data_IF_299868413596
#
_entry.id   IF_299868413596
#
_cell.length_a   1.000
_cell.length_b   1.000
_cell.length_c   1.000
_cell.angle_alpha   90.00
_cell.angle_beta   90.00
_cell.angle_gamma   90.00
#
_symmetry.space_group_name_H-M   'P 1'
#
loop_
_entity.id
_entity.type
_entity.pdbx_description
1 polymer ?
#
# COMPACT_ATOMS: atom_id res chain seq x y z
N UNK A 1 -31.13 28.62 38.35
CA UNK A 1 -30.56 27.77 37.91
C UNK A 1 -29.99 28.32 36.28
N UNK A 2 -28.83 27.83 36.17
CA UNK A 2 -27.77 27.99 35.32
C UNK A 2 -27.51 26.67 34.53
N UNK A 3 -27.59 26.23 33.51
CA UNK A 3 -26.85 24.78 33.74
C UNK A 3 -25.62 24.69 33.03
N UNK A 4 -24.96 23.88 33.91
CA UNK A 4 -23.36 23.72 33.80
C UNK A 4 -23.61 23.01 32.61
N UNK A 5 -21.95 23.89 31.19
CA UNK A 5 -21.66 23.33 29.90
C UNK A 5 -21.04 21.56 30.73
N UNK A 6 -21.64 20.85 29.68
CA UNK A 6 -20.95 19.29 30.07
C UNK A 6 -19.75 19.11 29.80
N UNK A 7 -19.20 18.20 30.77
CA UNK A 7 -17.73 17.84 30.47
C UNK A 7 -17.23 16.97 29.88
N UNK A 8 -16.82 17.67 28.28
CA UNK A 8 -16.49 16.36 27.42
C UNK A 8 -15.36 15.17 27.89
N UNK A 9 -15.96 14.11 28.20
CA UNK A 9 -14.89 13.55 28.66
C UNK A 9 -13.72 13.04 27.36
N UNK A 10 -12.69 13.50 27.51
CA UNK A 10 -11.63 12.69 26.76
C UNK A 10 -11.23 11.43 27.38
N UNK A 11 -11.88 10.33 26.45
CA UNK A 11 -11.21 9.02 26.80
C UNK A 11 -9.87 9.04 27.11
N UNK A 12 -9.06 8.34 27.63
CA UNK A 12 -7.88 7.69 28.41
C UNK A 12 -6.90 7.54 27.54
N UNK A 13 -6.22 8.69 26.97
CA UNK A 13 -5.03 8.45 26.28
C UNK A 13 -4.06 7.65 26.87
N UNK A 14 -4.39 6.72 27.24
CA UNK A 14 -3.41 4.50 27.36
C UNK A 14 -2.37 5.67 26.70
N UNK A 15 -1.09 6.26 27.74
CA UNK A 15 0.19 6.03 26.99
C UNK A 15 1.25 5.02 27.29
N UNK A 16 0.94 4.31 24.91
CA UNK A 16 1.43 3.64 24.23
C UNK A 16 3.18 4.20 24.80
N UNK A 17 4.01 2.94 25.05
CA UNK A 17 4.97 3.10 24.56
C UNK A 17 5.37 2.93 23.05
N UNK A 18 5.24 3.70 22.70
CA UNK A 18 5.67 3.62 21.14
C UNK A 18 7.23 3.54 20.76
N UNK A 19 8.06 3.17 21.37
CA UNK A 19 9.53 3.06 21.19
C UNK A 19 9.75 1.40 21.31
N UNK A 20 9.20 0.84 22.49
CA UNK A 20 8.63 -1.30 23.00
C UNK A 20 8.00 -1.31 21.84
N UNK A 21 6.89 -0.32 21.52
CA UNK A 21 6.25 -1.35 20.55
C UNK A 21 6.82 -1.70 18.86
N UNK A 22 7.47 -0.32 18.89
CA UNK A 22 8.48 -0.07 17.28
C UNK A 22 9.82 -1.26 17.21
N UNK A 23 10.35 -1.22 18.95
CA UNK A 23 11.70 -2.36 18.87
C UNK A 23 10.84 -3.75 19.24
N UNK A 24 9.86 -3.50 19.51
CA UNK A 24 8.74 -5.19 19.48
C UNK A 24 8.71 -5.86 18.23
N UNK A 25 8.22 -4.92 17.48
CA UNK A 25 8.05 -5.02 16.42
C UNK A 25 9.31 -5.19 14.85
N UNK A 26 10.55 -4.54 14.92
CA UNK A 26 11.69 -4.99 14.90
C UNK A 26 12.28 -6.13 15.14
N UNK A 27 12.04 -6.67 16.34
CA UNK A 27 12.60 -7.63 16.95
C UNK A 27 11.43 -9.06 16.38
N UNK A 28 9.99 -8.96 15.86
CA UNK A 28 9.97 -9.77 15.16
C UNK A 28 10.56 -9.89 13.83
N UNK A 29 10.62 -8.69 13.22
CA UNK A 29 11.44 -8.87 11.53
C UNK A 29 12.42 -9.18 11.71
N UNK A 30 13.40 -8.88 12.17
CA UNK A 30 14.50 -10.06 12.39
C UNK A 30 14.44 -11.24 12.64
N UNK A 31 13.77 -11.46 13.97
CA UNK A 31 13.54 -12.86 13.47
C UNK A 31 12.73 -14.14 12.88
N UNK A 32 11.96 -13.16 12.03
CA UNK A 32 11.59 -13.77 10.54
C UNK A 32 12.46 -13.64 9.40
N UNK A 33 13.10 -13.01 9.22
CA UNK A 33 14.74 -12.99 8.61
C UNK A 33 15.58 -14.22 8.82
N UNK A 34 15.77 -14.47 10.21
CA UNK A 34 16.61 -15.67 10.63
C UNK A 34 16.18 -16.42 11.15
N UNK A 35 14.81 -16.95 10.76
CA UNK A 35 13.89 -18.14 10.62
C UNK A 35 14.08 -19.00 9.51
N UNK A 36 15.13 -20.05 10.42
CA UNK A 36 15.08 -21.67 9.94
C UNK A 36 14.35 -23.17 10.06
N UNK A 37 13.64 -23.21 10.67
CA UNK A 37 12.33 -23.29 10.59
C UNK A 37 11.58 -24.36 10.20
N UNK A 38 10.30 -24.89 10.19
CA UNK A 38 9.25 -25.43 9.22
C UNK A 38 8.08 -24.98 9.74
N UNK A 39 7.48 -24.19 10.02
CA UNK A 39 6.19 -23.94 10.25
C UNK A 39 6.20 -22.35 11.51
N UNK A 40 6.31 -21.47 10.70
CA UNK A 40 7.05 -19.87 11.39
C UNK A 40 5.52 -19.74 12.04
N UNK A 41 4.26 -19.36 11.93
CA UNK A 41 3.53 -19.84 12.45
C UNK A 41 3.22 -20.14 14.02
N UNK A 42 3.53 -21.71 14.19
CA UNK A 42 3.54 -22.29 15.39
C UNK A 42 4.92 -22.09 15.93
N UNK A 43 6.19 -21.83 15.55
CA UNK A 43 7.58 -21.31 16.50
C UNK A 43 7.26 -19.93 16.62
N UNK A 44 7.06 -19.18 15.98
CA UNK A 44 7.54 -17.72 16.32
C UNK A 44 6.34 -16.73 16.12
N UNK A 45 5.05 -16.66 15.21
CA UNK A 45 4.40 -15.69 15.40
C UNK A 45 3.33 -16.15 16.35
N UNK A 46 2.37 -16.86 16.82
CA UNK A 46 1.92 -17.40 17.71
C UNK A 46 2.48 -17.30 19.36
N UNK A 47 3.34 -17.60 19.60
CA UNK A 47 4.31 -17.34 20.75
C UNK A 47 4.34 -15.87 21.32
N UNK A 48 5.05 -14.69 19.98
CA UNK A 48 4.89 -13.53 19.90
C UNK A 48 3.63 -12.84 20.20
N UNK A 49 2.27 -13.23 19.25
CA UNK A 49 1.06 -12.60 19.78
C UNK A 49 0.94 -13.06 21.40
N UNK A 50 1.01 -14.03 21.95
CA UNK A 50 0.93 -14.39 23.61
C UNK A 50 2.10 -13.06 24.18
N UNK A 51 3.06 -12.86 23.62
CA UNK A 51 3.64 -12.17 24.47
C UNK A 51 3.37 -10.65 24.34
N UNK A 52 2.80 -10.11 23.11
CA UNK A 52 3.09 -8.57 22.71
C UNK A 52 1.74 -8.17 23.05
N UNK A 53 0.69 -8.56 24.26
CA UNK A 53 -0.47 -7.76 24.39
C UNK A 53 -0.80 -6.08 24.09
N UNK A 54 0.25 -5.94 24.76
CA UNK A 54 0.19 -4.33 24.42
C UNK A 54 -0.23 -3.64 22.70
N UNK A 55 0.83 -4.44 22.14
CA UNK A 55 1.08 -4.43 20.19
C UNK A 55 -0.38 -4.53 19.67
N UNK A 56 -1.43 -5.13 20.41
CA UNK A 56 -2.47 -6.37 20.00
C UNK A 56 -3.44 -5.03 20.06
N UNK A 57 -3.05 -4.56 21.09
CA UNK A 57 -4.25 -3.59 22.07
C UNK A 57 -3.82 -2.15 21.33
N UNK A 58 -2.85 -1.36 20.94
CA UNK A 58 -2.59 -0.77 20.03
C UNK A 58 -3.17 -0.63 18.92
N UNK A 59 -3.01 -1.54 17.96
CA UNK A 59 -3.40 -2.35 17.30
C UNK A 59 -5.08 -2.21 16.78
N UNK A 60 -5.32 -2.40 17.61
CA UNK A 60 -6.69 -2.21 17.80
C UNK A 60 -7.24 -1.35 18.15
N UNK A 61 -6.96 0.36 19.13
CA UNK A 61 -6.74 1.05 19.30
C UNK A 61 -6.92 2.16 18.21
N UNK A 62 -5.63 2.25 17.56
CA UNK A 62 -5.38 2.55 15.94
C UNK A 62 -6.76 2.49 15.10
N UNK A 63 -7.24 1.41 15.13
CA UNK A 63 -8.23 1.24 14.51
C UNK A 63 -9.11 1.03 14.37
N UNK A 64 -9.74 1.75 15.98
CA UNK A 64 -11.01 2.37 16.21
C UNK A 64 -11.36 3.71 16.18
N UNK A 65 -9.80 4.30 15.87
CA UNK A 65 -9.88 5.89 15.58
C UNK A 65 -10.46 6.76 14.56
N UNK A 66 -11.02 8.01 14.91
CA UNK A 66 -12.04 8.92 14.24
C UNK A 66 -11.22 9.70 13.79
N UNK A 67 -11.53 10.47 12.79
CA UNK A 67 -11.23 12.17 12.36
C UNK A 67 -11.93 12.33 11.01
N UNK A 68 -11.44 13.75 10.50
CA UNK A 68 -12.48 14.13 9.57
C UNK A 68 -11.67 15.06 8.64
N UNK A 69 -11.10 14.58 7.27
CA UNK A 69 -11.84 13.42 6.78
C UNK A 69 -10.99 11.98 7.92
N UNK A 70 -10.25 12.17 8.08
CA UNK A 70 -9.35 10.45 8.52
C UNK A 70 -8.45 10.85 9.48
N UNK A 71 -8.06 10.06 11.05
CA UNK A 71 -7.61 9.91 11.73
C UNK A 71 -6.29 11.22 11.86
N UNK A 72 -5.91 11.40 12.59
CA UNK A 72 -4.33 12.18 12.55
C UNK A 72 -3.36 10.29 13.33
N UNK A 73 -2.09 10.95 12.77
CA UNK A 73 -0.74 10.00 13.57
C UNK A 73 0.17 10.40 13.58
N UNK A 74 1.13 10.09 14.76
CA UNK A 74 1.88 11.01 15.00
C UNK A 74 3.10 9.80 13.85
N UNK A 75 4.55 11.18 14.07
CA UNK A 75 5.52 10.12 13.22
C UNK A 75 5.77 8.84 14.06
N UNK A 76 5.51 8.82 15.32
CA UNK A 76 6.22 7.53 15.57
C UNK A 76 5.37 6.37 15.83
N UNK A 77 4.00 6.87 15.46
CA UNK A 77 2.88 5.70 15.28
C UNK A 77 3.10 5.47 13.76
N UNK A 78 3.43 6.42 12.67
CA UNK A 78 3.68 5.95 11.42
C UNK A 78 4.92 5.30 11.27
N UNK A 79 6.37 5.11 12.36
CA UNK A 79 7.45 3.97 12.48
C UNK A 79 7.00 3.05 12.71
N UNK A 80 5.81 2.73 14.33
CA UNK A 80 5.45 1.38 14.32
C UNK A 80 4.79 0.84 13.52
N UNK A 81 3.91 1.73 12.66
CA UNK A 81 2.83 1.18 11.22
C UNK A 81 3.58 0.18 10.12
N UNK A 82 4.69 1.59 9.98
CA UNK A 82 5.77 1.10 9.22
C UNK A 82 6.47 -0.39 9.10
N UNK A 83 7.10 -0.45 10.50
CA UNK A 83 7.92 -1.69 11.07
C UNK A 83 6.65 -3.06 11.03
N UNK A 84 5.39 -2.90 11.56
CA UNK A 84 4.72 -3.95 11.25
C UNK A 84 4.01 -4.36 9.54
N UNK A 85 4.41 -3.18 8.85
CA UNK A 85 4.42 -3.67 7.12
C UNK A 85 5.25 -4.20 7.19
N UNK A 86 6.68 -3.88 7.44
CA UNK A 86 7.81 -5.37 7.30
C UNK A 86 7.99 -6.27 7.63
N UNK A 87 7.08 -6.72 8.43
CA UNK A 87 6.23 -8.18 8.90
C UNK A 87 5.72 -8.60 7.58
N UNK A 88 4.85 -8.12 7.37
CA UNK A 88 4.02 -8.26 6.77
C UNK A 88 4.22 -8.41 5.59
N UNK A 89 5.23 -7.94 4.67
CA UNK A 89 5.95 -7.70 3.54
C UNK A 89 6.76 -8.97 3.85
N UNK A 90 7.34 -9.24 4.65
CA UNK A 90 8.36 -10.43 5.08
C UNK A 90 7.15 -11.93 4.51
N UNK A 91 6.48 -11.87 5.50
CA UNK A 91 4.85 -12.71 5.72
C UNK A 91 4.33 -13.46 4.11
N UNK A 92 4.22 -12.15 3.35
CA UNK A 92 3.83 -12.51 1.67
C UNK A 92 5.37 -13.17 0.86
N UNK A 93 6.22 -13.19 1.30
CA UNK A 93 7.06 -14.02 0.86
C UNK A 93 7.09 -15.23 -0.11
N UNK A 94 6.48 -16.37 0.77
CA UNK A 94 5.95 -17.85 0.23
C UNK A 94 5.00 -18.10 -0.67
N UNK A 95 3.87 -16.86 -0.39
CA UNK A 95 2.90 -16.58 -0.94
C UNK A 95 2.98 -15.86 -2.72
N UNK A 96 4.40 -15.55 -3.22
CA UNK A 96 4.34 -14.73 -3.82
C UNK A 96 4.93 -16.36 -5.18
N UNK A 97 4.68 -15.92 -6.44
CA UNK A 97 5.49 -16.31 -7.42
C UNK A 97 6.57 -15.75 -7.94
N UNK A 98 7.66 -16.92 -8.73
CA UNK A 98 8.83 -16.31 -8.98
C UNK A 98 9.85 -16.56 -8.19
N UNK A 99 11.51 -16.86 -8.63
CA UNK A 99 12.40 -17.10 -7.55
C UNK A 99 12.94 -15.51 -7.61
N UNK A 100 13.65 -15.24 -6.67
CA UNK A 100 13.53 -13.70 -6.38
C UNK A 100 14.76 -13.33 -7.48
N UNK A 101 14.52 -11.86 -8.12
CA UNK A 101 15.41 -11.36 -9.17
C UNK A 101 16.15 -10.24 -8.09
N UNK A 102 16.78 -10.69 -7.07
CA UNK A 102 17.79 -9.20 -6.36
C UNK A 102 18.50 -9.73 -5.43
N UNK A 103 19.48 -9.85 -5.28
CA UNK A 103 20.68 -9.49 -3.83
C UNK A 103 20.53 -10.73 -2.74
N UNK A 104 19.28 -11.80 -2.94
CA UNK A 104 19.47 -12.46 -1.98
C UNK A 104 18.99 -14.02 -2.48
N UNK A 105 19.97 -14.79 -3.28
CA UNK A 105 19.47 -15.82 -4.21
C UNK A 105 18.00 -16.46 -3.56
N UNK A 106 16.87 -16.57 -3.81
CA UNK A 106 16.26 -17.70 -4.06
C UNK A 106 15.29 -18.10 -2.62
N UNK A 107 15.21 -17.06 -1.83
CA UNK A 107 14.83 -17.51 -0.35
C UNK A 107 13.29 -17.62 -0.58
N UNK A 108 12.90 -18.47 -0.18
CA UNK A 108 11.08 -18.69 -0.13
C UNK A 108 10.61 -17.48 0.66
N UNK A 109 11.37 -16.74 1.78
CA UNK A 109 10.08 -16.68 2.96
C UNK A 109 10.38 -17.34 4.13
N UNK A 110 9.85 -17.24 5.05
CA UNK A 110 9.47 -18.26 5.84
C UNK A 110 8.52 -18.93 5.72
N UNK A 111 8.41 -20.47 6.21
CA UNK A 111 7.39 -21.28 5.78
C UNK A 111 6.34 -20.93 6.50
N UNK A 112 4.94 -20.67 5.94
CA UNK A 112 3.56 -20.20 6.00
C UNK A 112 2.65 -20.19 5.07
N UNK A 113 1.76 -20.56 5.26
CA UNK A 113 0.39 -20.37 4.42
C UNK A 113 -0.50 -19.61 4.14
N UNK A 114 -1.67 -19.55 3.50
CA UNK A 114 -2.55 -18.58 3.25
C UNK A 114 -3.21 -18.79 4.72
N UNK A 115 -3.73 -19.39 5.21
CA UNK A 115 -4.92 -19.88 6.09
C UNK A 115 -3.72 -19.30 7.74
N UNK A 116 -2.43 -19.76 7.65
CA UNK A 116 -1.78 -18.88 8.70
C UNK A 116 -1.47 -17.18 8.67
N UNK A 117 -1.04 -16.61 7.68
CA UNK A 117 -0.86 -15.42 7.36
C UNK A 117 -2.21 -14.68 7.61
N UNK A 118 -3.55 -15.39 7.06
CA UNK A 118 -5.06 -14.33 7.87
C UNK A 118 -5.24 -14.53 9.06
N UNK A 119 -4.93 -15.73 9.97
CA UNK A 119 -4.85 -16.14 11.65
C UNK A 119 -3.76 -15.01 12.05
N UNK A 120 -3.12 -14.64 11.38
CA UNK A 120 -1.65 -13.72 12.15
C UNK A 120 -2.51 -12.10 12.15
N UNK A 121 -2.98 -11.97 10.70
CA UNK A 121 -3.50 -10.53 10.72
C UNK A 121 -4.72 -10.33 11.21
N UNK A 122 -5.55 -11.18 11.23
CA UNK A 122 -6.99 -10.99 11.96
C UNK A 122 -6.25 -11.09 13.49
N UNK A 123 -5.51 -12.08 14.18
CA UNK A 123 -5.19 -11.87 15.28
C UNK A 123 -4.37 -10.35 15.88
N UNK A 124 -3.95 -9.87 15.09
CA UNK A 124 -3.66 -8.61 15.21
C UNK A 124 -4.36 -7.42 15.53
N UNK A 125 -6.03 -7.76 14.93
CA UNK A 125 -7.07 -6.89 14.75
C UNK A 125 -7.25 -6.41 13.25
N UNK A 126 -6.82 -7.02 12.57
CA UNK A 126 -6.88 -6.36 11.00
C UNK A 126 -8.12 -6.99 10.53
N UNK A 127 -8.65 -6.47 9.18
CA UNK A 127 -10.04 -7.36 8.70
C UNK A 127 -9.03 -7.73 7.47
N UNK A 128 -9.63 -8.82 7.13
CA UNK A 128 -9.69 -10.09 5.71
C UNK A 128 -10.06 -9.48 4.60
N UNK A 129 -9.97 -8.64 3.62
CA UNK A 129 -10.89 -8.61 2.61
C UNK A 129 -10.83 -8.82 1.11
N UNK A 130 -11.65 -9.54 0.59
CA UNK A 130 -11.27 -10.02 -0.97
C UNK A 130 -12.38 -9.19 -1.61
N UNK A 131 -12.33 -8.13 -2.26
CA UNK A 131 -13.22 -7.71 -2.91
C UNK A 131 -13.37 -8.42 -4.65
N UNK A 132 -14.25 -8.28 -5.23
CA UNK A 132 -14.84 -8.88 -6.12
C UNK A 132 -14.53 -7.90 -7.33
N UNK A 133 -14.24 -6.83 -7.40
CA UNK A 133 -13.71 -5.83 -8.84
C UNK A 133 -12.17 -5.72 -8.36
N UNK A 134 -11.76 -5.32 -9.19
CA UNK A 134 -10.27 -5.19 -9.34
C UNK A 134 -10.64 -3.00 -9.49
N UNK A 135 -9.83 -3.18 -8.39
CA UNK A 135 -9.38 -1.59 -7.97
C UNK A 135 -7.89 -1.51 -7.21
N UNK A 136 -7.41 -0.14 -7.84
CA UNK A 136 -5.90 -0.03 -7.31
C UNK A 136 -5.87 0.33 -6.00
N UNK A 137 -6.72 0.48 -4.90
CA UNK A 137 -7.13 0.87 -3.76
C UNK A 137 -6.57 -0.65 -2.71
N UNK A 138 -7.72 -1.77 -3.16
CA UNK A 138 -7.53 -2.71 -2.65
C UNK A 138 -6.58 -4.06 -3.19
N UNK A 139 -5.91 -3.48 -4.39
CA UNK A 139 -5.21 -4.54 -5.25
C UNK A 139 -3.59 -4.02 -5.57
N UNK A 140 -2.64 -5.24 -5.73
CA UNK A 140 -1.52 -5.30 -6.14
C UNK A 140 -1.49 -6.03 -7.32
N UNK A 141 -0.77 -5.52 -8.76
CA UNK A 141 -0.87 -6.31 -9.82
C UNK A 141 0.84 -7.23 -9.65
N UNK A 142 0.06 -8.50 -9.21
CA UNK A 142 1.36 -9.37 -9.08
C UNK A 142 1.26 -10.24 -10.27
N UNK A 143 1.05 -10.50 -11.06
CA UNK A 143 0.98 -11.33 -12.31
C UNK A 143 -0.03 -10.21 -13.28
N UNK A 144 -0.13 -10.35 -14.88
CA UNK A 144 -0.86 -9.60 -15.79
C UNK A 144 -0.94 -10.67 -16.97
N UNK A 145 -2.32 -11.49 -17.36
CA UNK A 145 -2.83 -11.99 -18.36
C UNK A 145 -3.37 -11.20 -19.77
N UNK A 146 -2.73 -11.33 -20.60
CA UNK A 146 -3.13 -10.36 -21.57
C UNK A 146 -4.31 -10.88 -22.33
N UNK A 147 -5.44 -10.25 -22.43
CA UNK A 147 -7.18 -10.33 -23.14
C UNK A 147 -7.10 -10.14 -24.12
N UNK A 148 -7.91 -11.23 -24.95
CA UNK A 148 -7.73 -11.00 -25.85
C UNK A 148 -8.68 -9.48 -26.66
N UNK A 149 -9.30 -9.10 -26.37
CA UNK A 149 -9.83 -7.70 -26.37
C UNK A 149 -8.84 -6.56 -25.69
N UNK A 150 -8.06 -5.95 -26.43
CA UNK A 150 -7.17 -4.78 -25.92
C UNK A 150 -8.02 -3.28 -25.35
N UNK A 151 -9.18 -3.84 -25.16
CA UNK A 151 -9.59 -2.44 -24.14
C UNK A 151 -10.68 -3.42 -23.03
N UNK A 152 -10.08 -4.90 -22.99
CA UNK A 152 -11.38 -5.43 -21.79
C UNK A 152 -10.86 -5.05 -20.41
N UNK A 153 -11.85 -4.91 -19.64
CA UNK A 153 -11.57 -4.14 -17.98
C UNK A 153 -10.75 -5.25 -17.58
N UNK A 154 -10.04 -5.27 -16.35
CA UNK A 154 -9.47 -5.51 -15.77
C UNK A 154 -10.46 -6.19 -14.99
N UNK A 155 -9.81 -7.77 -14.44
CA UNK A 155 -10.78 -8.97 -14.01
C UNK A 155 -9.72 -9.73 -13.59
N UNK A 156 -10.46 -10.16 -12.34
CA UNK A 156 -9.10 -10.65 -11.00
C UNK A 156 -9.38 -12.11 -11.54
N UNK A 157 -7.80 -13.39 -11.56
CA UNK A 157 -8.15 -14.26 -12.09
C UNK A 157 -7.67 -14.92 -10.97
N UNK A 158 -6.82 -14.80 -10.15
CA UNK A 158 -6.81 -15.17 -9.03
C UNK A 158 -6.08 -14.59 -7.61
N UNK A 159 -6.18 -14.50 -6.59
CA UNK A 159 -5.96 -14.63 -5.25
C UNK A 159 -4.45 -14.77 -4.87
N UNK A 160 -3.71 -14.04 -4.55
CA UNK A 160 -2.05 -14.63 -3.92
C UNK A 160 -1.78 -14.36 -2.15
N UNK A 161 -2.34 -13.43 -1.99
CA UNK A 161 -2.80 -12.89 -0.99
C UNK A 161 -4.07 -11.91 -0.42
N UNK A 162 -5.05 -12.02 0.38
CA UNK A 162 -5.99 -10.84 0.41
C UNK A 162 -5.25 -9.26 0.98
N UNK A 163 -6.32 -8.45 1.02
CA UNK A 163 -6.28 -7.14 0.99
C UNK A 163 -6.45 -7.47 2.94
N UNK A 164 -5.68 -6.23 3.63
CA UNK A 164 -5.65 -6.19 4.98
C UNK A 164 -6.30 -4.97 5.35
N UNK A 165 -6.95 -4.34 6.40
CA UNK A 165 -7.44 -3.27 6.68
C UNK A 165 -7.42 -3.57 8.28
N UNK A 166 -6.40 -2.03 8.53
CA UNK A 166 -6.26 -1.61 9.73
C UNK A 166 -7.84 -1.08 10.31
N UNK A 167 -8.97 -1.36 10.36
CA UNK A 167 -10.12 -0.70 10.43
C UNK A 167 -10.46 0.04 9.06
N UNK A 168 -10.68 1.34 9.34
CA UNK A 168 -10.77 1.72 7.74
C UNK A 168 -9.40 2.35 6.90
N UNK A 169 -8.19 2.37 7.49
CA UNK A 169 -7.15 2.08 6.68
C UNK A 169 -6.44 1.11 6.16
N UNK A 170 -5.58 1.24 5.08
CA UNK A 170 -5.19 0.24 4.02
C UNK A 170 -3.86 -0.14 4.87
N UNK A 171 -3.86 -1.33 5.47
CA UNK A 171 -2.98 -1.53 5.58
C UNK A 171 -1.79 -2.84 4.71
N UNK A 172 -2.35 -3.75 3.89
CA UNK A 172 -1.36 -4.16 3.01
C UNK A 172 -2.90 -4.51 1.62
N UNK A 173 -2.24 -4.10 0.53
CA UNK A 173 -2.75 -4.30 -0.41
C UNK A 173 -2.98 -6.18 -0.91
N UNK A 174 -4.20 -6.52 -1.59
CA UNK A 174 -4.01 -8.20 -2.02
C UNK A 174 -3.19 -8.12 -3.15
N UNK A 175 -2.22 -9.31 -3.32
CA UNK A 175 -1.35 -9.75 -4.13
C UNK A 175 -2.39 -10.28 -4.79
N UNK A 176 -2.78 -9.94 -6.48
CA UNK A 176 -3.41 -10.85 -7.41
C UNK A 176 -3.19 -10.81 -8.86
N UNK A 177 -3.48 -11.55 -9.79
CA UNK A 177 -3.19 -11.97 -10.99
C UNK A 177 -4.45 -11.30 -11.89
N UNK A 178 -4.14 -10.73 -13.13
CA UNK A 178 -5.43 -10.21 -13.59
C UNK A 178 -5.32 -10.18 -14.70
N UNK A 179 -6.49 -10.15 -15.70
CA UNK A 179 -6.63 -10.92 -16.84
C UNK A 179 -7.28 -9.00 -17.78
N UNK A 180 -6.55 -8.51 -18.12
CA UNK A 180 -6.42 -7.06 -19.02
C UNK A 180 -6.58 -6.62 -20.09
N UNK A 181 -7.03 -6.01 -20.94
CA UNK A 181 -6.77 -5.50 -22.19
C UNK A 181 -5.26 -4.46 -22.09
N UNK A 182 -4.69 -4.68 -23.14
CA UNK A 182 -2.86 -3.91 -23.16
C UNK A 182 -3.50 -2.86 -23.44
N UNK A 183 -4.46 -1.91 -23.75
CA UNK A 183 -4.50 -0.65 -23.29
C UNK A 183 -5.48 -0.21 -21.99
N UNK A 184 -5.42 -1.26 -21.52
CA UNK A 184 -5.95 -1.34 -19.91
C UNK A 184 -4.32 -1.30 -18.90
N UNK A 185 -3.86 -2.60 -19.17
CA UNK A 185 -2.38 -2.76 -18.43
C UNK A 185 -1.26 -3.38 -19.76
N UNK A 186 -0.24 -2.60 -19.56
CA UNK A 186 1.06 -2.87 -20.22
C UNK A 186 1.39 -4.45 -19.86
N UNK A 187 1.51 -5.50 -20.48
CA UNK A 187 2.30 -6.38 -19.91
C UNK A 187 4.16 -6.33 -19.86
N UNK A 188 4.59 -6.46 -19.08
CA UNK A 188 6.20 -6.24 -18.34
C UNK A 188 6.56 -4.57 -18.10
N UNK A 189 5.28 -4.13 -17.55
CA UNK A 189 5.09 -2.61 -17.10
C UNK A 189 4.45 -2.77 -15.49
N UNK A 190 3.11 -3.30 -15.62
CA UNK A 190 1.81 -3.35 -14.59
C UNK A 190 2.67 -4.42 -13.20
N UNK A 191 2.56 -5.76 -14.28
CA UNK A 191 3.51 -6.85 -13.49
C UNK A 191 5.13 -6.82 -13.09
N UNK A 192 5.81 -5.83 -13.81
CA UNK A 192 7.45 -5.57 -13.60
C UNK A 192 8.34 -4.52 -13.29
N UNK A 193 7.51 -3.44 -13.48
CA UNK A 193 7.64 -1.98 -13.18
C UNK A 193 8.06 -1.94 -11.89
N UNK A 194 8.75 -1.02 -11.23
CA UNK A 194 9.35 -0.90 -9.56
C UNK A 194 7.80 -0.37 -9.04
N UNK A 195 7.92 -1.05 -7.70
CA UNK A 195 6.81 -1.11 -7.04
C UNK A 195 7.25 -0.12 -5.67
N UNK A 196 6.91 0.56 -5.47
CA UNK A 196 6.83 2.09 -4.07
C UNK A 196 6.29 1.62 -3.30
N UNK A 197 6.88 2.49 -2.08
CA UNK A 197 6.45 2.27 -0.46
C UNK A 197 6.73 0.51 -0.25
N UNK A 198 7.39 -0.47 -1.30
CA UNK A 198 7.57 -1.53 -0.85
C UNK A 198 9.11 -2.05 -0.35
N UNK A 199 9.45 -2.64 0.64
CA UNK A 199 10.54 -2.70 0.90
C UNK A 199 10.76 -4.62 0.65
N UNK A 200 10.11 -5.26 -0.19
CA UNK A 200 10.09 -6.58 -0.56
C UNK A 200 9.17 -7.18 -1.56
N UNK A 201 9.75 -7.62 -2.36
CA UNK A 201 8.85 -8.47 -3.20
C UNK A 201 9.91 -9.56 -4.01
N UNK A 202 9.45 -10.78 -4.81
CA UNK A 202 10.24 -11.41 -5.20
C UNK A 202 10.26 -10.82 -6.64
N UNK A 203 8.93 -11.15 -7.12
CA UNK A 203 8.89 -10.77 -9.13
C UNK A 203 9.03 -9.81 -9.61
N UNK A 204 9.69 -8.87 -8.89
CA UNK A 204 9.63 -6.88 -9.60
C UNK A 204 10.49 -6.50 -9.00
N UNK A 205 11.40 -5.38 -8.59
CA UNK A 205 11.95 -4.33 -8.20
C UNK A 205 10.95 -3.59 -7.72
N UNK A 206 11.45 -3.03 -6.11
CA UNK A 206 10.71 -2.37 -5.19
C UNK A 206 11.70 -1.14 -5.27
N UNK A 207 11.11 -0.25 -4.57
CA UNK A 207 11.77 1.32 -3.76
C UNK A 207 10.62 1.89 -2.50
N UNK A 208 11.70 1.79 -1.54
CA UNK A 208 11.23 1.92 -0.26
C UNK A 208 12.19 3.56 0.12
N UNK A 209 11.45 4.53 1.22
CA UNK A 209 12.23 5.71 1.53
C UNK A 209 12.99 4.62 2.77
N UNK A 210 12.98 3.61 3.17
CA UNK A 210 13.78 2.68 4.71
C UNK A 210 14.75 2.42 3.41
N UNK A 211 15.19 2.39 2.42
CA UNK A 211 16.74 1.96 1.41
C UNK A 211 18.00 2.67 1.62
N UNK A 212 18.78 2.04 1.75
CA UNK A 212 20.15 3.04 1.72
C UNK A 212 20.11 3.37 2.92
N UNK A 213 19.60 3.54 3.92
CA UNK A 213 19.96 4.28 5.15
C UNK A 213 20.55 3.11 6.11
N UNK A 214 21.02 3.39 6.97
CA UNK A 214 22.06 2.68 8.22
C UNK A 214 20.49 1.68 9.17
N UNK A 215 21.13 0.55 9.64
CA UNK A 215 20.46 -0.42 10.65
C UNK A 215 19.29 0.23 11.56
N UNK A 216 19.28 1.46 12.22
CA UNK A 216 18.68 1.94 13.10
C UNK A 216 17.69 3.37 12.51
N UNK A 217 18.18 3.60 11.24
CA UNK A 217 17.47 5.03 10.34
C UNK A 217 16.57 4.62 9.41
N UNK A 218 16.57 3.19 8.82
CA UNK A 218 15.59 2.50 8.20
C UNK A 218 13.89 2.33 8.60
N UNK A 219 14.06 2.36 10.00
CA UNK A 219 13.19 2.27 11.05
C UNK A 219 12.26 3.44 10.86
N UNK A 220 12.81 4.71 11.06
CA UNK A 220 12.33 6.19 10.82
C UNK A 220 11.61 6.43 9.68
N UNK A 221 11.62 5.69 8.92
CA UNK A 221 10.40 5.68 7.87
C UNK A 221 8.81 5.94 7.68
N UNK A 222 7.98 6.59 7.36
CA UNK A 222 6.79 6.49 7.75
C UNK A 222 6.48 5.96 6.94
N UNK A 223 4.94 5.20 7.92
CA UNK A 223 4.27 3.99 6.89
C UNK A 223 3.14 5.29 6.07
N UNK A 224 3.34 4.84 4.38
CA UNK A 224 1.76 5.21 3.78
C UNK A 224 0.56 4.71 4.16
N UNK A 225 -0.13 6.15 4.53
CA UNK A 225 -1.62 5.65 5.03
C UNK A 225 -2.63 6.16 4.00
N UNK A 226 -3.26 5.12 3.35
CA UNK A 226 -4.24 4.81 2.45
C UNK A 226 -5.41 4.55 3.12
N UNK A 227 -6.53 5.43 2.81
CA UNK A 227 -8.12 5.48 3.71
C UNK A 227 -9.33 4.81 2.90
N UNK A 228 -10.27 4.39 3.24
CA UNK A 228 -11.46 4.38 2.43
C UNK A 228 -12.74 5.26 3.67
N UNK A 229 -13.37 6.26 3.37
CA UNK A 229 -14.00 6.74 4.40
C UNK A 229 -15.48 6.96 3.72
N UNK A 230 -16.48 6.97 4.00
CA UNK A 230 -17.68 6.54 3.14
C UNK A 230 -17.69 6.25 1.59
N UNK A 231 -17.71 6.86 0.37
CA UNK A 231 -17.87 6.96 -0.57
C UNK A 231 -16.20 7.53 -1.27
N UNK A 232 -15.37 7.73 -0.33
CA UNK A 232 -14.30 8.34 -0.65
C UNK A 232 -13.20 7.35 -0.64
N UNK A 233 -11.79 6.99 -1.75
CA UNK A 233 -10.88 6.62 -1.34
C UNK A 233 -9.94 7.58 -1.45
N UNK A 234 -8.35 7.82 -0.50
CA UNK A 234 -7.45 8.70 -0.10
C UNK A 234 -6.52 7.84 -0.15
N UNK A 235 -5.41 8.23 -1.03
CA UNK A 235 -4.27 7.61 -1.53
C UNK A 235 -3.29 8.87 -0.27
N UNK A 236 -2.27 7.88 0.26
CA UNK A 236 -1.32 8.90 0.88
C UNK A 236 -1.30 9.84 1.38
N UNK A 237 -2.25 9.75 2.65
CA UNK A 237 -2.64 11.28 3.49
C UNK A 237 -2.09 12.19 4.11
N UNK A 238 -0.56 11.89 4.01
CA UNK A 238 0.44 12.56 5.10
C UNK A 238 1.06 13.49 3.66
N UNK A 239 0.71 13.13 2.63
CA UNK A 239 1.67 13.77 1.34
C UNK A 239 1.41 15.15 1.49
N UNK A 240 2.45 16.37 0.80
CA UNK A 240 2.47 17.67 0.72
C UNK A 240 1.41 18.23 -0.75
N UNK A 241 1.56 17.49 -1.55
CA UNK A 241 0.99 17.71 -2.76
C UNK A 241 0.12 17.18 -3.16
N UNK A 242 -1.99 17.93 -3.10
CA UNK A 242 -2.30 17.06 -3.37
C UNK A 242 -2.50 17.35 -4.94
N UNK A 243 -2.89 16.28 -5.79
CA UNK A 243 -2.43 16.64 -7.03
C UNK A 243 -4.02 16.92 -7.90
N UNK A 244 -5.25 16.91 -6.96
CA UNK A 244 -6.16 17.62 -7.25
C UNK A 244 -6.45 18.72 -7.31
N UNK A 245 -5.60 19.64 -6.28
CA UNK A 245 -5.31 21.38 -6.33
C UNK A 245 -4.02 21.64 -7.15
N UNK A 246 -2.84 20.91 -7.10
CA UNK A 246 -1.55 21.20 -7.66
C UNK A 246 -1.55 20.86 -8.87
N UNK A 247 -2.45 20.49 -9.91
CA UNK A 247 -2.72 20.22 -11.29
C UNK A 247 -2.03 20.98 -12.12
N UNK A 248 -0.96 21.98 -11.72
CA UNK A 248 -0.12 22.86 -12.79
C UNK A 248 1.21 22.65 -12.26
N UNK A 249 1.61 22.94 -10.91
CA UNK A 249 2.71 23.25 -10.46
C UNK A 249 3.42 22.81 -9.45
N UNK A 250 4.51 21.90 -9.52
CA UNK A 250 5.44 21.22 -8.92
C UNK A 250 6.85 22.17 -9.27
N UNK A 251 7.41 22.52 -9.11
CA UNK A 251 8.70 23.33 -9.27
C UNK A 251 9.98 22.20 -10.36
N UNK A 252 10.32 22.31 -10.90
CA UNK A 252 11.19 21.40 -11.37
C UNK A 252 12.66 21.97 -10.56
N UNK A 253 13.00 21.09 -9.82
CA UNK A 253 14.49 20.82 -9.14
C UNK A 253 15.39 20.15 -9.72
N UNK A 254 15.44 19.46 -10.80
CA UNK A 254 16.17 18.87 -11.60
C UNK A 254 16.44 17.67 -11.15
N UNK A 255 15.96 17.22 -9.76
CA UNK A 255 16.49 16.11 -9.44
C UNK A 255 15.90 14.47 -10.39
N UNK A 256 14.60 15.05 -10.45
CA UNK A 256 13.47 13.58 -10.93
C UNK A 256 13.26 13.88 -12.28
N UNK A 257 13.10 13.16 -13.34
CA UNK A 257 12.27 12.88 -14.40
C UNK A 257 11.01 13.64 -14.58
N UNK A 258 10.75 14.56 -14.79
CA UNK A 258 9.22 15.60 -15.41
C UNK A 258 8.18 14.84 -15.42
N UNK A 259 7.33 13.99 -14.85
CA UNK A 259 6.07 13.20 -15.00
C UNK A 259 4.79 13.69 -15.37
N UNK A 260 4.28 13.68 -16.03
CA UNK A 260 2.79 14.22 -16.26
C UNK A 260 1.92 13.88 -14.72
N UNK A 261 0.76 14.43 -14.68
CA UNK A 261 -0.07 14.47 -13.66
C UNK A 261 -0.52 12.80 -13.72
N UNK A 262 -0.99 12.29 -14.77
CA UNK A 262 -1.05 11.33 -15.22
C UNK A 262 -0.53 10.26 -14.46
N UNK A 263 0.82 10.03 -14.59
CA UNK A 263 1.63 9.28 -14.14
C UNK A 263 2.11 9.46 -12.78
N UNK A 264 1.54 10.70 -12.12
CA UNK A 264 2.37 11.27 -10.57
C UNK A 264 0.76 10.20 -10.27
N UNK A 265 -1.05 10.49 -10.35
CA UNK A 265 -1.98 9.77 -10.19
C UNK A 265 -1.45 8.47 -10.24
N UNK A 266 -0.97 7.89 -11.84
CA UNK A 266 -0.59 6.05 -11.60
C UNK A 266 0.30 5.87 -10.82
N UNK A 267 1.60 6.21 -10.49
CA UNK A 267 2.43 5.84 -9.23
C UNK A 267 1.80 5.62 -7.94
N UNK A 268 0.95 6.66 -7.63
CA UNK A 268 0.25 7.14 -5.80
C UNK A 268 -0.42 5.93 -6.23
N UNK A 269 -1.68 6.11 -7.19
CA UNK A 269 -2.99 5.17 -6.94
C UNK A 269 -2.44 3.54 -6.94
N UNK A 270 -1.62 3.23 -8.11
CA UNK A 270 -1.03 1.53 -8.76
C UNK A 270 0.26 1.24 -7.77
N UNK A 271 0.68 2.23 -7.12
CA UNK A 271 2.02 2.19 -6.12
C UNK A 271 3.19 1.72 -7.11
N UNK A 272 3.34 2.07 -8.68
CA UNK A 272 4.07 1.73 -9.95
C UNK A 272 3.39 2.15 -11.19
N UNK A 273 4.06 2.05 -12.37
CA UNK A 273 3.47 2.57 -13.62
C UNK A 273 2.68 0.91 -13.95
N UNK A 274 1.45 1.29 -14.57
CA UNK A 274 0.64 0.02 -15.15
C UNK A 274 0.48 0.74 -16.59
N UNK A 275 0.45 1.73 -17.68
CA UNK A 275 0.21 2.05 -18.61
C UNK A 275 1.32 3.33 -19.00
N UNK A 276 2.03 3.83 -18.65
CA UNK A 276 3.17 4.43 -19.02
C UNK A 276 4.89 3.42 -19.26
N UNK A 277 5.41 3.88 -20.36
CA UNK A 277 7.20 2.80 -20.60
C UNK A 277 8.01 3.80 -20.22
N UNK A 278 7.88 4.85 -19.65
CA UNK A 278 8.62 5.57 -18.29
C UNK A 278 9.95 4.77 -18.14
N UNK A 279 10.92 5.31 -17.99
CA UNK A 279 11.72 4.76 -16.81
C UNK A 279 10.92 4.75 -15.62
N UNK A 280 11.04 3.80 -14.29
CA UNK A 280 10.43 3.43 -13.32
C UNK A 280 11.91 3.39 -12.22
N UNK A 281 12.64 3.59 -12.13
CA UNK A 281 13.73 2.67 -11.18
C UNK A 281 14.13 4.04 -9.94
N UNK A 282 14.23 5.02 -10.94
CA UNK A 282 14.34 6.51 -10.17
C UNK A 282 13.34 7.49 -10.13
N UNK A 283 12.61 7.15 -9.61
CA UNK A 283 11.07 8.29 -9.43
C UNK A 283 10.68 8.94 -8.16
N UNK A 284 9.93 9.65 -7.76
CA UNK A 284 10.07 10.43 -6.78
C UNK A 284 8.08 10.61 -5.88
N UNK A 285 7.67 9.62 -5.96
CA UNK A 285 5.90 9.63 -6.24
C UNK A 285 5.63 10.04 -4.06
N UNK A 286 6.40 9.90 -4.02
CA UNK A 286 6.42 10.06 -2.29
C UNK A 286 5.67 11.17 -1.35
N UNK A 287 5.75 12.56 -1.86
CA UNK A 287 5.04 13.21 -1.61
C UNK A 287 3.61 13.61 -2.15
N UNK A 288 2.94 13.00 -3.15
CA UNK A 288 2.16 13.18 -3.52
C UNK A 288 0.45 12.33 -3.01
N UNK A 289 -0.55 13.30 -2.70
CA UNK A 289 -1.99 12.89 -2.29
C UNK A 289 -2.86 13.10 -3.11
N UNK A 290 -3.81 11.88 -3.02
CA UNK A 290 -5.01 12.14 -3.69
C UNK A 290 -6.12 11.86 -2.70
N UNK A 291 -7.39 11.89 -4.06
CA UNK A 291 -8.53 11.05 -3.50
C UNK A 291 -9.64 10.68 -5.13
N UNK A 292 -10.11 9.51 -4.71
CA UNK A 292 -11.07 9.04 -5.68
C UNK A 292 -12.38 8.81 -5.15
N UNK A 293 -13.52 9.20 -5.89
CA UNK A 293 -14.65 9.05 -5.34
C UNK A 293 -15.22 7.57 -5.78
N UNK A 294 -15.75 6.92 -4.93
CA UNK A 294 -16.45 5.56 -5.33
C UNK A 294 -17.68 5.44 -6.45
N UNK A 295 -17.70 5.53 -7.70
CA UNK A 295 -18.49 5.70 -8.08
C UNK A 295 -19.53 4.49 -8.18
N UNK A 296 -20.43 4.77 -6.76
CA UNK A 296 -21.59 3.79 -6.08
C UNK A 296 -22.82 3.75 -7.27
N UNK A 297 -22.88 4.06 -9.02
CA UNK A 297 -24.10 4.30 -9.45
C UNK A 297 -23.85 3.79 -10.84
N UNK A 298 -22.34 3.34 -10.88
CA UNK A 298 -22.04 3.16 -12.48
C UNK A 298 -21.30 1.99 -12.88
N UNK A 299 -22.58 0.82 -12.34
CA UNK A 299 -22.05 -0.72 -13.41
C UNK A 299 -22.07 -0.99 -14.80
N UNK A 300 -22.25 -0.34 -15.37
CA UNK A 300 -21.84 0.13 -16.77
C UNK A 300 -20.81 1.53 -17.03
N UNK A 301 -19.87 1.09 -17.10
CA UNK A 301 -18.78 1.63 -18.03
C UNK A 301 -18.39 3.12 -17.56
N UNK A 302 -17.32 2.82 -16.47
CA UNK A 302 -16.13 3.84 -16.18
C UNK A 302 -14.79 3.26 -16.07
N UNK A 303 -13.46 3.88 -16.56
CA UNK A 303 -12.30 3.54 -16.07
C UNK A 303 -12.04 5.08 -15.88
N UNK A 304 -11.09 5.22 -15.00
CA UNK A 304 -11.39 6.76 -13.88
C UNK A 304 -10.50 7.68 -15.06
N UNK A 305 -11.36 8.80 -15.20
CA UNK A 305 -11.20 9.21 -16.65
C UNK A 305 -10.49 10.40 -16.80
N UNK A 306 -9.49 10.56 -16.13
CA UNK A 306 -8.30 11.27 -16.45
C UNK A 306 -7.69 11.00 -17.65
N UNK A 307 -7.66 9.84 -17.90
CA UNK A 307 -6.67 8.58 -18.77
C UNK A 307 -7.76 9.20 -20.47
N UNK A 308 -9.01 9.62 -20.36
CA UNK A 308 -9.71 10.34 -21.41
C UNK A 308 -9.25 11.54 -22.05
N UNK A 309 -8.86 12.09 -20.88
CA UNK A 309 -8.39 14.46 -20.73
C UNK A 309 -7.11 14.38 -21.44
N UNK A 310 -6.39 12.85 -21.22
CA UNK A 310 -4.81 12.73 -21.84
C UNK A 310 -4.55 12.83 -23.65
N UNK A 311 -5.96 12.76 -24.06
CA UNK A 311 -5.99 12.71 -25.61
C UNK A 311 -6.27 14.50 -25.63
N UNK A 312 -4.80 14.81 -26.00
CA UNK A 312 -4.33 16.07 -25.84
C UNK A 312 -4.98 16.97 -27.41
N UNK A 313 -5.48 18.03 -26.77
CA UNK A 313 -6.11 18.89 -27.36
C UNK A 313 -5.09 19.76 -28.64
N UNK A 314 -4.74 18.73 -29.32
CA UNK A 314 -4.30 19.09 -30.83
C UNK A 314 -4.67 20.09 -31.96
N UNK A 315 -4.37 21.36 -31.81
CA UNK A 315 -4.55 22.40 -32.90
C UNK A 315 -4.03 22.07 -33.85
N UNK A 316 -5.02 21.45 -34.77
CA UNK A 316 -4.08 21.30 -36.18
C UNK A 316 -3.80 22.51 -36.94
N UNK A 317 -2.25 22.96 -36.66
CA UNK A 317 -1.58 24.34 -37.25
C UNK A 317 -2.12 23.52 -38.88
N UNK A 318 -2.95 24.95 -39.53
CA UNK A 318 -3.21 24.59 -40.96
C UNK A 318 -2.37 25.21 -41.46
N UNK A 319 -0.91 24.82 -42.46
CA UNK A 319 0.13 25.72 -43.12
C UNK A 319 -0.64 26.36 -44.51
N UNK A 320 -0.59 27.44 -44.34
CA UNK A 320 -0.46 28.09 -45.37
C UNK A 320 1.17 28.59 -46.36
#
# INVERSE_FOLDING_TARGET
MPCQPQSSHSVIQEEWDLCDLLDGARALHDALLDYEGDGVYADLLLPWLRANPPALAWLRSFAQRQGNPVPPASKEELWVLHAFSRIGQVLVLPLQQGRGNGNGEGWAGPPLSLTEYEAFVEALGMTVLRPAEFSPFYHEIVGLQPAGSAHARAAIMAWRWPCVMLGNMLFARGGVDVCAGKTIFKPGIADASTLYWADRRKGRPVNDLSHGWGSNSQWRTSFRRDYVVDDTRFYNVDGKYDLAEQAAETADDGLFPVLTLAQRIELLTQRCLVSSTTAHDDLFPYDDCWREAVDKGRLHGWWPRWLSALRGSGRRETKA
#
